data_IF_297495849609
#
_entry.id   IF_297495849609
#
_cell.length_a   1.000
_cell.length_b   1.000
_cell.length_c   1.000
_cell.angle_alpha   90.00
_cell.angle_beta   90.00
_cell.angle_gamma   90.00
#
_symmetry.space_group_name_H-M   'P 1'
#
loop_
_entity.id
_entity.type
_entity.pdbx_description
1 polymer ?
#
# COMPACT_ATOMS: atom_id res chain seq x y z
N UNK A 1 13.73 -47.10 -28.46
CA UNK A 1 12.64 -48.36 -28.84
C UNK A 1 13.17 -49.37 -27.41
N UNK A 2 11.97 -49.65 -26.71
CA UNK A 2 11.65 -50.12 -25.56
C UNK A 2 11.16 -48.66 -24.23
N UNK A 3 10.02 -48.95 -23.71
CA UNK A 3 8.83 -49.19 -23.26
C UNK A 3 7.99 -48.74 -22.40
N UNK A 4 6.84 -48.99 -22.81
CA UNK A 4 5.96 -48.91 -21.55
C UNK A 4 5.97 -48.09 -20.57
N UNK A 5 4.82 -47.50 -19.73
CA UNK A 5 4.13 -47.92 -19.30
C UNK A 5 3.39 -46.76 -18.19
N UNK A 6 1.55 -46.89 -18.42
CA UNK A 6 1.06 -46.64 -17.13
C UNK A 6 0.56 -44.83 -16.40
N UNK A 7 -0.35 -44.45 -16.85
CA UNK A 7 -1.23 -43.14 -16.90
C UNK A 7 -1.90 -43.73 -15.07
N UNK A 8 -1.35 -42.82 -14.37
CA UNK A 8 -1.82 -42.89 -13.17
C UNK A 8 -2.40 -41.67 -12.59
N UNK A 9 -3.08 -41.24 -12.27
CA UNK A 9 -4.31 -39.73 -11.78
C UNK A 9 -4.42 -40.35 -10.41
N UNK A 10 -3.48 -39.42 -9.45
CA UNK A 10 -3.56 -39.33 -8.06
C UNK A 10 -4.37 -38.07 -7.60
N UNK A 11 -5.42 -37.47 -7.27
CA UNK A 11 -5.88 -36.99 -6.21
C UNK A 11 -4.88 -37.37 -5.16
N UNK A 12 -4.73 -36.37 -4.31
CA UNK A 12 -4.62 -36.29 -2.88
C UNK A 12 -4.40 -35.03 -1.63
N UNK A 13 -5.83 -34.45 -2.04
CA UNK A 13 -5.99 -33.84 -0.03
C UNK A 13 -4.76 -33.36 0.29
N UNK A 14 -4.89 -31.78 0.01
CA UNK A 14 -4.49 -31.42 1.13
C UNK A 14 -5.72 -30.50 2.61
N UNK A 15 -5.42 -31.68 3.24
CA UNK A 15 -5.69 -31.50 4.39
C UNK A 15 -4.67 -30.92 5.75
N UNK A 16 -4.75 -29.81 6.06
CA UNK A 16 -4.15 -29.23 7.21
C UNK A 16 -4.82 -29.57 8.82
N UNK A 17 -4.60 -29.94 9.73
CA UNK A 17 -5.06 -30.33 10.77
C UNK A 17 -5.56 -29.29 11.63
N UNK A 18 -6.90 -29.62 12.03
CA UNK A 18 -7.48 -28.48 13.13
C UNK A 18 -7.36 -29.04 14.15
N UNK A 19 -6.80 -28.60 15.13
CA UNK A 19 -6.72 -29.32 17.09
C UNK A 19 -5.39 -28.66 17.56
N UNK A 20 -4.51 -28.08 18.53
CA UNK A 20 -5.81 -27.68 19.91
C UNK A 20 -4.82 -26.63 20.40
N UNK A 21 -5.46 -25.58 21.49
CA UNK A 21 -4.98 -24.56 22.21
C UNK A 21 -5.67 -24.91 23.22
N UNK A 22 -4.89 -25.81 24.69
CA UNK A 22 -5.38 -26.54 25.62
C UNK A 22 -5.81 -24.99 26.79
N UNK A 23 -7.26 -24.99 26.96
CA UNK A 23 -7.56 -23.98 28.07
C UNK A 23 -6.86 -24.45 29.55
N UNK A 24 -6.11 -23.57 30.17
CA UNK A 24 -5.98 -23.71 31.84
C UNK A 24 -7.47 -23.31 32.32
N UNK A 25 -7.56 -24.98 33.46
CA UNK A 25 -8.79 -24.38 33.99
C UNK A 25 -8.17 -24.00 35.56
N UNK A 26 -8.99 -23.29 35.68
CA UNK A 26 -8.59 -21.88 37.34
C UNK A 26 -9.90 -22.79 37.85
N UNK A 27 -9.70 -23.28 39.31
CA UNK A 27 -10.43 -23.94 39.66
C UNK A 27 -12.01 -22.97 40.58
N UNK A 28 -12.96 -23.68 40.61
CA UNK A 28 -14.01 -22.89 41.42
C UNK A 28 -14.04 -22.33 42.68
N UNK A 29 -15.06 -21.59 42.61
CA UNK A 29 -15.50 -21.31 44.18
C UNK A 29 -17.00 -20.61 43.57
N UNK A 30 -17.92 -21.32 44.38
CA UNK A 30 -19.40 -20.99 44.50
C UNK A 30 -20.17 -19.89 44.99
N UNK A 31 -21.06 -19.45 44.63
CA UNK A 31 -22.31 -18.99 45.21
C UNK A 31 -23.62 -18.10 44.08
N UNK A 32 -24.64 -19.16 44.88
CA UNK A 32 -25.99 -18.89 44.48
C UNK A 32 -26.59 -17.42 43.68
N UNK A 33 -27.60 -18.00 42.95
CA UNK A 33 -28.62 -17.40 42.71
C UNK A 33 -29.42 -15.82 42.26
N UNK A 34 -30.00 -15.80 40.38
CA UNK A 34 -31.04 -15.73 40.65
C UNK A 34 -31.63 -15.76 39.16
N UNK A 35 -32.58 -15.93 39.02
CA UNK A 35 -33.41 -16.14 37.89
C UNK A 35 -33.50 -15.35 36.54
N UNK A 36 -32.35 -15.39 35.28
CA UNK A 36 -33.23 -14.35 34.57
C UNK A 36 -33.14 -14.96 32.73
N UNK A 37 -34.02 -14.70 31.96
CA UNK A 37 -33.91 -15.81 30.82
C UNK A 37 -32.53 -15.33 30.17
N UNK A 38 -32.02 -16.45 29.61
CA UNK A 38 -30.91 -16.37 28.52
C UNK A 38 -31.67 -16.19 27.15
N UNK A 39 -31.28 -15.23 26.73
CA UNK A 39 -30.60 -14.44 25.65
C UNK A 39 -29.43 -15.09 25.50
N UNK A 40 -28.94 -16.23 24.80
CA UNK A 40 -27.59 -16.64 24.28
C UNK A 40 -28.02 -15.51 23.03
N UNK A 41 -27.25 -14.61 23.17
CA UNK A 41 -26.08 -13.36 22.11
C UNK A 41 -25.38 -14.48 21.51
N UNK A 42 -25.54 -15.18 20.60
CA UNK A 42 -24.64 -15.85 19.75
C UNK A 42 -23.52 -14.62 19.34
N UNK A 43 -22.90 -14.57 20.10
CA UNK A 43 -21.38 -13.47 19.74
C UNK A 43 -20.75 -14.16 17.86
N UNK A 44 -21.88 -13.57 17.24
CA UNK A 44 -21.30 -13.42 15.96
C UNK A 44 -19.95 -12.68 16.09
N UNK A 45 -18.74 -13.81 16.18
CA UNK A 45 -17.60 -13.07 15.35
C UNK A 45 -17.62 -13.07 13.95
N UNK A 46 -18.40 -12.09 13.32
CA UNK A 46 -17.96 -11.99 12.14
C UNK A 46 -16.32 -12.05 11.95
N UNK A 47 -15.85 -13.19 11.04
CA UNK A 47 -14.59 -13.10 10.68
C UNK A 47 -14.56 -12.74 9.26
N UNK A 48 -14.00 -11.39 9.34
CA UNK A 48 -14.38 -10.77 7.73
C UNK A 48 -13.64 -11.16 6.99
N UNK A 49 -12.55 -11.86 7.30
CA UNK A 49 -11.47 -12.30 6.35
C UNK A 49 -11.80 -13.73 5.43
N UNK A 50 -13.01 -14.45 6.38
CA UNK A 50 -13.86 -15.13 5.08
C UNK A 50 -14.70 -15.19 3.94
N UNK A 51 -15.29 -13.93 4.65
CA UNK A 51 -16.04 -13.10 3.33
C UNK A 51 -15.66 -12.36 2.28
N UNK A 52 -15.71 -13.28 0.76
CA UNK A 52 -14.84 -13.04 -0.42
C UNK A 52 -15.83 -11.14 -0.92
N UNK A 53 -16.66 -11.12 -0.29
CA UNK A 53 -16.87 -9.78 -1.12
C UNK A 53 -16.24 -8.25 -0.25
N UNK A 54 -15.17 -8.96 1.13
CA UNK A 54 -13.92 -8.04 1.55
C UNK A 54 -12.77 -8.65 1.25
N UNK A 55 -12.82 -9.56 1.01
CA UNK A 55 -11.06 -10.54 0.70
C UNK A 55 -10.66 -10.21 -0.67
N UNK A 56 -11.75 -10.00 -1.27
CA UNK A 56 -10.84 -10.33 -3.01
C UNK A 56 -11.26 -8.97 -3.93
N UNK A 57 -10.68 -8.30 -4.63
CA UNK A 57 -11.21 -7.70 -5.80
C UNK A 57 -12.27 -8.61 -6.79
N UNK A 58 -13.06 -7.66 -7.15
CA UNK A 58 -14.18 -7.81 -8.08
C UNK A 58 -14.19 -7.50 -9.54
N UNK A 59 -14.26 -8.18 -10.11
CA UNK A 59 -14.34 -7.21 -11.86
C UNK A 59 -16.01 -7.69 -12.37
N UNK A 60 -16.17 -6.36 -12.98
CA UNK A 60 -17.66 -6.72 -13.46
C UNK A 60 -17.71 -7.64 -14.64
N UNK A 61 -18.90 -7.50 -16.25
CA UNK A 61 -18.93 -7.78 -17.10
C UNK A 61 -17.89 -7.25 -18.04
N UNK A 62 -17.12 -6.43 -18.14
CA UNK A 62 -16.49 -5.99 -18.78
C UNK A 62 -14.40 -6.06 -18.43
N UNK A 63 -14.98 -6.68 -17.28
CA UNK A 63 -13.53 -7.25 -16.95
C UNK A 63 -12.89 -5.92 -16.10
N UNK A 64 -13.17 -4.76 -16.07
CA UNK A 64 -12.93 -3.87 -14.87
C UNK A 64 -12.89 -3.81 -13.77
N UNK A 65 -12.11 -3.42 -13.03
CA UNK A 65 -12.30 -3.49 -11.37
C UNK A 65 -13.83 -2.85 -11.05
N UNK A 66 -14.88 -3.24 -10.29
CA UNK A 66 -15.81 -2.35 -9.59
C UNK A 66 -15.73 -2.57 -8.17
N UNK A 67 -15.57 -1.59 -7.45
CA UNK A 67 -15.98 -1.56 -6.14
C UNK A 67 -17.36 -2.24 -5.56
N UNK A 68 -17.04 -2.97 -4.42
CA UNK A 68 -17.77 -3.59 -3.61
C UNK A 68 -19.17 -3.16 -2.81
N UNK A 69 -18.57 -2.05 -2.57
CA UNK A 69 -19.26 -1.47 -1.59
C UNK A 69 -20.82 -0.58 -2.03
N UNK A 70 -21.72 -0.64 -1.61
CA UNK A 70 -22.94 0.05 -2.27
C UNK A 70 -23.19 1.22 -2.14
N UNK A 71 -22.33 1.88 -0.90
CA UNK A 71 -21.94 3.65 -1.24
C UNK A 71 -21.18 3.62 -1.97
N UNK A 72 -20.55 3.29 -2.86
CA UNK A 72 -19.78 3.57 -3.81
C UNK A 72 -20.61 4.13 -4.77
N UNK A 73 -20.75 5.26 -5.93
CA UNK A 73 -21.36 5.84 -7.05
C UNK A 73 -20.61 6.25 -7.93
N UNK A 74 -20.54 5.80 -9.50
CA UNK A 74 -19.78 6.27 -10.48
C UNK A 74 -19.95 7.64 -10.65
N UNK A 75 -18.49 8.10 -10.84
CA UNK A 75 -18.79 9.35 -11.23
C UNK A 75 -19.38 9.96 -12.73
N UNK A 76 -19.82 10.83 -12.81
CA UNK A 76 -20.70 11.12 -14.49
C UNK A 76 -20.11 12.50 -14.80
N UNK A 77 -19.76 11.86 -16.11
CA UNK A 77 -18.97 12.87 -16.75
C UNK A 77 -19.53 14.54 -16.69
N UNK A 78 -20.63 14.10 -16.59
CA UNK A 78 -21.20 15.89 -16.49
C UNK A 78 -21.15 16.73 -14.92
N UNK A 79 -20.76 15.42 -13.91
CA UNK A 79 -20.40 15.89 -12.36
C UNK A 79 -19.01 15.82 -12.12
N UNK A 80 -18.11 15.37 -12.78
CA UNK A 80 -16.60 16.00 -13.33
C UNK A 80 -16.27 17.36 -13.38
N UNK A 81 -17.15 17.42 -15.07
CA UNK A 81 -16.89 18.82 -16.08
C UNK A 81 -17.39 20.08 -14.63
N UNK A 82 -18.92 19.66 -13.95
CA UNK A 82 -19.04 20.68 -13.46
C UNK A 82 -17.81 20.72 -11.54
N UNK A 83 -17.35 19.81 -11.31
CA UNK A 83 -16.41 19.93 -10.21
C UNK A 83 -15.22 21.24 -11.23
N UNK A 84 -14.94 20.42 -12.14
CA UNK A 84 -13.55 21.07 -12.49
C UNK A 84 -13.80 22.60 -12.89
N UNK A 85 -15.18 23.18 -13.20
CA UNK A 85 -15.62 24.48 -13.05
C UNK A 85 -15.84 25.07 -12.44
N UNK A 86 -16.09 24.54 -11.30
CA UNK A 86 -16.92 24.86 -9.83
C UNK A 86 -16.20 25.17 -8.72
N UNK A 87 -15.28 24.46 -8.87
CA UNK A 87 -14.07 24.21 -7.54
C UNK A 87 -13.75 25.37 -7.08
N UNK A 88 -14.27 25.47 -6.04
CA UNK A 88 -13.48 27.06 -5.45
C UNK A 88 -11.90 26.33 -4.49
N UNK A 89 -11.32 26.95 -4.85
CA UNK A 89 -10.04 26.60 -4.09
C UNK A 89 -10.06 27.07 -2.37
N UNK A 90 -10.56 26.25 -1.68
CA UNK A 90 -10.74 26.46 -0.13
C UNK A 90 -9.25 25.78 0.28
N UNK A 91 -8.18 25.68 -0.24
CA UNK A 91 -7.13 25.36 0.55
C UNK A 91 -6.30 26.47 1.60
N UNK A 92 -6.79 27.11 1.64
CA UNK A 92 -6.69 28.59 2.44
C UNK A 92 -4.59 28.41 2.08
N UNK A 93 -4.21 28.02 1.38
CA UNK A 93 -2.72 28.15 1.28
C UNK A 93 -2.06 29.37 0.97
N UNK A 94 -1.25 29.43 1.81
CA UNK A 94 -0.35 30.94 2.17
C UNK A 94 0.23 31.13 0.42
N UNK A 95 -0.38 32.10 0.05
CA UNK A 95 0.76 32.90 -1.47
C UNK A 95 1.59 32.97 -1.38
N UNK A 96 2.48 33.65 -0.11
CA UNK A 96 3.86 33.90 -0.42
C UNK A 96 4.81 32.60 0.34
N UNK A 97 6.32 32.99 -0.29
CA UNK A 97 7.21 32.01 -0.23
C UNK A 97 8.25 32.04 1.29
N UNK A 98 7.72 33.47 2.18
CA UNK A 98 7.97 33.40 3.51
C UNK A 98 6.79 32.56 4.54
N UNK A 99 5.90 32.86 4.13
CA UNK A 99 4.92 32.36 4.89
C UNK A 99 4.83 30.83 4.95
N UNK A 100 4.60 30.19 3.83
CA UNK A 100 4.75 28.78 3.37
C UNK A 100 6.05 27.99 3.94
N UNK A 101 7.56 28.78 4.12
CA UNK A 101 9.12 28.72 4.97
C UNK A 101 8.48 28.43 6.39
N UNK A 102 7.59 29.40 6.49
CA UNK A 102 7.44 29.34 8.18
C UNK A 102 6.08 28.44 8.46
N UNK A 103 4.99 28.15 7.96
CA UNK A 103 4.16 27.61 8.25
C UNK A 103 4.47 26.04 8.08
N UNK A 104 5.41 25.91 6.90
CA UNK A 104 5.15 24.67 6.82
C UNK A 104 6.83 24.25 5.82
N UNK A 105 8.36 24.57 6.51
CA UNK A 105 9.48 24.34 6.82
C UNK A 105 9.04 23.41 5.91
N UNK A 106 10.37 23.00 4.80
CA UNK A 106 11.14 21.71 4.22
C UNK A 106 12.00 21.73 4.84
N UNK A 107 12.09 20.71 5.52
CA UNK A 107 13.45 20.16 6.33
C UNK A 107 14.09 19.53 5.51
N UNK A 108 15.79 19.42 5.96
CA UNK A 108 16.50 18.34 5.47
C UNK A 108 16.56 16.92 6.14
N UNK A 109 16.59 16.14 5.28
CA UNK A 109 16.67 14.15 5.96
C UNK A 109 17.63 14.05 6.40
N UNK A 110 17.69 13.46 7.64
CA UNK A 110 18.99 13.24 8.30
C UNK A 110 19.57 12.64 7.60
N UNK A 111 19.68 11.67 6.96
CA UNK A 111 20.62 10.62 5.66
C UNK A 111 20.99 11.14 4.09
N UNK A 112 20.82 12.34 4.66
CA UNK A 112 21.50 13.75 3.85
C UNK A 112 22.73 14.14 3.92
N UNK A 113 23.10 14.20 6.04
CA UNK A 113 24.14 14.70 6.75
C UNK A 113 24.99 13.45 6.77
N UNK A 114 24.10 11.93 7.06
CA UNK A 114 24.51 10.91 8.06
C UNK A 114 23.68 9.59 7.27
N UNK A 115 24.54 9.56 5.80
CA UNK A 115 23.93 8.51 5.14
C UNK A 115 24.04 7.12 5.77
N UNK A 116 25.16 6.67 6.50
CA UNK A 116 25.58 5.48 7.54
C UNK A 116 24.50 4.89 8.60
N UNK A 117 23.99 6.36 8.95
CA UNK A 117 22.66 5.57 10.23
C UNK A 117 21.74 5.01 9.40
N UNK A 118 21.31 5.21 7.76
CA UNK A 118 19.93 4.96 7.77
C UNK A 118 20.16 3.09 8.07
N UNK A 119 18.59 2.70 8.55
CA UNK A 119 18.91 0.95 8.32
C UNK A 119 19.48 0.39 9.61
N UNK A 120 20.40 1.18 10.35
CA UNK A 120 20.95 0.56 11.22
C UNK A 120 20.20 0.79 12.46
N UNK A 121 19.73 -0.42 12.86
CA UNK A 121 18.86 0.11 14.78
C UNK A 121 18.96 -1.83 15.14
N UNK A 122 19.28 -2.39 15.85
CA UNK A 122 18.81 -3.53 16.67
C UNK A 122 17.30 -3.90 16.72
N UNK A 123 16.59 -2.59 17.14
CA UNK A 123 15.21 -2.65 17.20
C UNK A 123 14.50 -1.53 17.34
N UNK A 124 13.49 -1.03 16.51
CA UNK A 124 12.77 -0.39 16.23
C UNK A 124 12.08 0.51 15.00
N UNK A 125 11.28 1.67 14.99
CA UNK A 125 10.68 1.76 13.92
C UNK A 125 10.96 3.45 13.41
N UNK A 126 11.38 3.75 12.53
CA UNK A 126 11.77 5.36 11.92
C UNK A 126 11.01 5.90 11.11
N UNK A 127 10.64 6.86 11.05
CA UNK A 127 9.61 7.25 9.94
C UNK A 127 10.23 8.59 9.07
N UNK A 128 10.47 8.39 8.18
CA UNK A 128 10.52 10.32 7.97
C UNK A 128 9.65 10.58 6.16
N UNK A 129 8.43 11.45 6.75
CA UNK A 129 7.78 12.30 5.71
C UNK A 129 8.42 12.79 4.43
N UNK A 130 8.44 12.03 3.27
CA UNK A 130 8.91 12.90 2.27
C UNK A 130 7.98 13.81 1.50
N UNK A 131 6.78 13.76 1.75
CA UNK A 131 5.46 15.20 1.01
C UNK A 131 5.00 13.78 0.98
N UNK A 132 3.23 14.50 0.69
CA UNK A 132 2.37 13.63 0.47
C UNK A 132 1.80 12.63 0.84
N UNK A 133 1.44 11.43 0.64
CA UNK A 133 1.95 10.16 0.69
C UNK A 133 3.40 9.62 0.60
N UNK A 134 4.51 9.90 0.21
CA UNK A 134 5.32 9.89 0.03
C UNK A 134 5.67 9.85 2.01
N UNK A 135 6.20 8.24 1.94
CA UNK A 135 6.84 8.36 3.50
C UNK A 135 7.89 6.88 3.37
N UNK A 136 9.42 7.29 4.11
CA UNK A 136 10.56 6.24 3.98
C UNK A 136 10.39 6.07 5.88
N UNK A 137 10.20 4.52 5.35
CA UNK A 137 10.22 3.68 6.84
C UNK A 137 11.01 2.59 6.85
N UNK A 138 12.10 3.11 8.44
CA UNK A 138 12.70 2.02 8.30
C UNK A 138 12.46 1.02 9.74
N UNK A 139 12.49 -0.65 9.29
CA UNK A 139 12.20 -1.24 10.61
C UNK A 139 12.65 -2.37 10.03
N UNK A 140 12.66 -3.72 11.04
CA UNK A 140 13.07 -4.86 11.01
C UNK A 140 14.23 -4.98 9.48
N UNK A 141 15.42 -4.06 9.98
CA UNK A 141 16.83 -4.21 8.66
C UNK A 141 15.85 -4.18 7.30
N UNK A 142 14.72 -3.53 7.08
CA UNK A 142 14.32 -3.11 5.66
C UNK A 142 13.99 -1.62 5.88
N UNK A 143 14.41 -0.61 4.49
CA UNK A 143 14.16 0.35 4.20
C UNK A 143 13.16 0.52 2.93
N UNK A 144 11.65 0.81 3.31
CA UNK A 144 10.75 0.62 2.29
C UNK A 144 10.52 2.40 2.07
N UNK A 145 9.68 2.71 1.07
CA UNK A 145 8.85 3.98 0.07
C UNK A 145 7.45 3.75 -0.09
N UNK A 146 6.32 4.43 0.65
CA UNK A 146 4.85 4.43 -0.28
C UNK A 146 5.41 5.33 -0.54
N UNK A 147 4.03 5.23 -1.91
CA UNK A 147 3.73 6.20 -2.96
C UNK A 147 4.57 7.53 -3.45
N UNK A 148 6.56 6.71 -4.33
CA UNK A 148 7.02 7.74 -3.99
C UNK A 148 6.60 8.47 -4.87
N UNK A 149 6.67 10.14 -5.16
CA UNK A 149 6.46 11.26 -5.54
C UNK A 149 7.59 12.16 -5.28
N UNK A 150 8.43 12.60 -6.60
CA UNK A 150 9.50 13.31 -6.15
C UNK A 150 9.72 14.42 -7.55
N UNK A 151 8.12 14.30 -8.14
CA UNK A 151 7.99 15.16 -9.38
C UNK A 151 7.58 16.14 -8.80
N UNK A 152 7.51 17.55 -9.45
CA UNK A 152 6.81 18.83 -9.09
C UNK A 152 5.11 18.86 -9.07
N UNK A 153 5.21 18.03 -10.64
CA UNK A 153 3.04 17.56 -10.60
C UNK A 153 2.91 16.25 -10.90
N UNK A 154 1.59 16.26 -10.27
CA UNK A 154 0.90 15.00 -10.25
C UNK A 154 -0.09 14.77 -11.48
N UNK A 155 0.83 14.52 -12.65
CA UNK A 155 0.05 15.05 -14.01
C UNK A 155 0.84 13.84 -14.62
N UNK A 156 0.03 13.63 -15.80
CA UNK A 156 0.58 12.87 -17.00
C UNK A 156 1.88 13.73 -17.96
N UNK A 157 1.62 15.50 -16.97
CA UNK A 157 2.68 15.73 -18.13
C UNK A 157 3.16 17.06 -16.93
N UNK A 158 4.51 17.07 -17.49
CA UNK A 158 5.52 18.19 -16.24
C UNK A 158 4.82 19.43 -15.92
N UNK A 159 4.06 19.81 -17.54
CA UNK A 159 3.91 21.31 -17.81
C UNK A 159 2.71 21.82 -17.47
N UNK A 160 1.14 20.34 -16.96
CA UNK A 160 -0.10 21.30 -16.66
C UNK A 160 -0.39 20.41 -15.77
N UNK A 161 -1.51 20.64 -14.86
CA UNK A 161 -2.33 20.19 -14.12
C UNK A 161 -1.53 20.42 -12.39
N UNK A 162 -2.11 19.96 -11.57
CA UNK A 162 -1.72 20.47 -9.59
C UNK A 162 -0.27 19.90 -9.96
N UNK A 163 0.41 21.11 -9.13
CA UNK A 163 1.74 21.25 -9.13
C UNK A 163 1.74 21.29 -7.44
N UNK A 164 2.94 20.27 -6.72
CA UNK A 164 2.97 20.83 -5.45
C UNK A 164 3.59 22.10 -4.87
N UNK A 165 2.80 22.57 -3.63
CA UNK A 165 3.09 23.43 -3.01
C UNK A 165 4.47 23.64 -2.27
N UNK A 166 4.79 22.55 -2.09
CA UNK A 166 6.48 22.52 -1.30
C UNK A 166 6.83 21.40 -1.93
N UNK A 167 8.65 21.71 -2.27
CA UNK A 167 9.16 20.80 -2.99
C UNK A 167 9.26 19.71 -2.01
N UNK A 168 9.83 18.61 -2.79
CA UNK A 168 10.50 17.18 -2.21
C UNK A 168 11.59 17.49 -1.09
N UNK A 169 11.59 16.99 0.14
CA UNK A 169 13.02 17.26 0.82
C UNK A 169 14.14 16.97 0.52
N UNK A 170 14.50 15.85 -0.49
CA UNK A 170 15.48 15.28 -1.04
C UNK A 170 14.80 15.14 -2.67
N UNK A 171 16.09 14.50 -3.25
CA UNK A 171 16.32 13.84 -4.77
C UNK A 171 15.94 12.19 -4.53
N UNK A 172 15.99 12.03 -5.91
CA UNK A 172 15.80 10.12 -5.80
C UNK A 172 17.57 9.69 -5.44
N UNK A 173 18.56 10.62 -5.95
CA UNK A 173 19.94 10.27 -5.69
C UNK A 173 20.13 10.15 -4.24
N UNK A 174 19.77 10.95 -3.36
CA UNK A 174 20.21 11.12 -2.29
C UNK A 174 19.49 10.81 -1.57
N UNK A 175 18.47 9.27 -1.23
CA UNK A 175 17.93 8.41 -0.53
C UNK A 175 18.91 7.24 -0.31
N UNK A 176 18.95 6.97 0.91
CA UNK A 176 19.97 5.70 1.50
C UNK A 176 19.72 4.75 0.43
N UNK A 177 20.07 3.55 0.67
CA UNK A 177 19.36 2.11 -0.52
C UNK A 177 18.24 1.67 -0.03
N UNK A 178 17.03 1.35 -0.30
CA UNK A 178 15.57 1.27 -0.42
C UNK A 178 15.72 -0.04 -1.08
N UNK A 179 15.07 -0.94 0.11
CA UNK A 179 14.08 -2.55 0.01
C UNK A 179 13.29 -2.70 -1.19
N UNK A 180 12.34 -1.79 -0.67
CA UNK A 180 10.89 -1.96 -1.27
C UNK A 180 9.94 -0.76 -1.42
N UNK A 181 9.62 -0.82 -2.53
CA UNK A 181 8.31 0.50 -2.55
C UNK A 181 7.29 -0.33 -2.79
N UNK A 182 6.04 0.24 -1.62
CA UNK A 182 4.90 0.12 -1.60
C UNK A 182 3.78 1.42 -2.62
N UNK A 183 3.05 0.75 -3.70
CA UNK A 183 1.91 2.08 -4.37
C UNK A 183 0.27 1.32 -3.78
N UNK A 184 -0.02 1.94 -3.47
CA UNK A 184 -1.51 1.90 -3.20
C UNK A 184 -2.24 2.04 -4.32
N UNK A 185 -2.30 3.15 -5.09
CA UNK A 185 -2.91 2.97 -6.56
C UNK A 185 -2.37 3.71 -7.42
N UNK A 186 -3.20 3.84 -8.50
CA UNK A 186 -2.15 4.35 -9.80
C UNK A 186 -2.36 5.75 -10.19
N UNK A 187 -3.41 6.60 -9.18
CA UNK A 187 -3.68 7.83 -9.72
C UNK A 187 -2.15 8.41 -9.44
N UNK A 188 -2.07 10.08 -10.17
CA UNK A 188 -0.71 10.33 -10.10
C UNK A 188 0.00 10.97 -9.16
N UNK A 189 -0.67 11.33 -7.95
CA UNK A 189 -0.45 11.63 -6.93
C UNK A 189 0.04 10.35 -6.21
N UNK A 190 0.19 9.28 -6.41
CA UNK A 190 0.08 8.07 -5.87
C UNK A 190 1.50 7.45 -6.66
N UNK A 191 1.41 7.52 -8.04
CA UNK A 191 2.10 6.63 -8.99
C UNK A 191 3.03 7.39 -9.94
N UNK A 192 3.64 8.47 -9.64
CA UNK A 192 4.85 9.23 -10.34
C UNK A 192 5.90 8.15 -11.10
N UNK A 193 5.68 8.68 -12.75
CA UNK A 193 5.93 8.19 -13.83
C UNK A 193 7.70 8.52 -13.37
N UNK A 194 7.55 9.76 -13.24
CA UNK A 194 9.53 10.20 -13.72
C UNK A 194 9.75 9.34 -12.21
N UNK A 195 9.20 9.22 -11.02
CA UNK A 195 9.69 8.80 -9.47
C UNK A 195 10.28 7.23 -10.10
N UNK A 196 9.00 6.11 -10.38
CA UNK A 196 9.59 4.88 -11.10
C UNK A 196 10.69 5.12 -11.81
N UNK A 197 10.89 5.29 -12.71
CA UNK A 197 12.17 5.72 -13.90
C UNK A 197 12.84 5.92 -12.82
N UNK A 198 13.27 6.82 -12.06
CA UNK A 198 14.44 7.38 -11.17
C UNK A 198 15.27 6.43 -10.28
N UNK A 199 13.47 5.65 -9.58
CA UNK A 199 14.13 5.01 -9.10
C UNK A 199 14.71 3.51 -9.00
N UNK A 200 13.74 3.10 -10.18
CA UNK A 200 14.27 1.78 -11.50
C UNK A 200 15.80 2.02 -11.51
N UNK A 201 16.44 3.20 -12.44
CA UNK A 201 17.64 3.28 -12.84
C UNK A 201 18.82 3.54 -11.85
N UNK A 202 18.02 3.88 -10.54
CA UNK A 202 18.81 4.15 -9.40
C UNK A 202 19.34 2.34 -8.64
N UNK A 203 18.03 1.57 -8.50
CA UNK A 203 18.15 0.88 -7.50
C UNK A 203 18.32 -0.62 -8.91
N UNK A 204 17.76 -0.56 -9.52
CA UNK A 204 17.42 -1.74 -10.18
C UNK A 204 16.61 -3.35 -9.94
N UNK A 205 16.86 -4.24 -10.31
CA UNK A 205 16.71 -5.39 -9.65
C UNK A 205 16.65 -5.62 -7.92
N UNK A 206 17.47 -4.70 -7.59
CA UNK A 206 17.59 -5.13 -6.05
C UNK A 206 16.35 -4.34 -4.94
N UNK A 207 15.49 -3.51 -5.83
CA UNK A 207 14.58 -2.69 -5.25
C UNK A 207 12.72 -3.43 -5.63
N UNK A 208 12.33 -4.15 -4.76
CA UNK A 208 11.11 -4.69 -4.96
C UNK A 208 10.10 -3.69 -5.07
N UNK A 209 9.14 -3.80 -5.77
CA UNK A 209 8.12 -3.58 -6.19
C UNK A 209 6.47 -3.75 -5.56
N UNK A 210 5.87 -3.77 -4.41
CA UNK A 210 4.55 -3.96 -4.33
C UNK A 210 3.48 -3.01 -4.69
N UNK A 211 2.75 -3.67 -6.06
CA UNK A 211 1.46 -3.31 -6.69
C UNK A 211 0.19 -3.39 -6.21
N UNK A 212 -0.83 -3.04 -6.69
CA UNK A 212 -2.16 -3.53 -6.13
C UNK A 212 -2.48 -4.12 -8.19
N UNK A 213 -3.61 -5.32 -7.88
CA UNK A 213 -3.37 -5.49 -8.96
C UNK A 213 -4.19 -5.14 -10.35
N UNK A 214 -3.09 -5.12 -11.41
CA UNK A 214 -3.59 -4.53 -13.03
C UNK A 214 -2.69 -3.71 -13.01
N UNK A 215 -1.21 -3.77 -12.60
CA UNK A 215 0.13 -2.68 -12.50
C UNK A 215 1.17 -3.64 -12.89
N UNK A 216 0.94 -4.81 -12.86
CA UNK A 216 2.27 -5.92 -13.18
C UNK A 216 2.61 -5.05 -14.83
N UNK A 217 1.94 -5.15 -15.56
CA UNK A 217 1.96 -4.83 -17.14
C UNK A 217 2.87 -2.93 -16.75
N UNK A 218 2.08 -2.48 -16.28
CA UNK A 218 3.04 -1.45 -16.53
C UNK A 218 4.12 -0.82 -15.75
N UNK A 219 4.05 -1.68 -14.46
CA UNK A 219 5.63 -1.28 -14.08
C UNK A 219 6.68 -2.09 -15.38
N UNK A 220 6.50 -3.54 -15.53
CA UNK A 220 6.96 -4.09 -16.59
C UNK A 220 7.63 -3.25 -17.71
N UNK A 221 6.61 -2.52 -18.29
CA UNK A 221 6.61 -1.09 -19.25
C UNK A 221 7.60 -0.26 -18.67
N UNK A 222 7.71 0.51 -17.73
CA UNK A 222 8.51 1.27 -17.22
C UNK A 222 9.92 0.64 -16.77
N UNK A 223 10.15 -0.59 -17.11
CA UNK A 223 11.89 -1.52 -16.80
C UNK A 223 11.92 -2.10 -15.72
N UNK A 224 10.95 -2.07 -14.79
CA UNK A 224 10.74 -2.57 -13.09
C UNK A 224 11.07 -4.12 -13.56
N UNK A 225 12.22 -4.74 -12.75
CA UNK A 225 11.76 -6.33 -13.41
C UNK A 225 11.54 -7.12 -12.33
N UNK A 226 11.37 -6.53 -10.37
CA UNK A 226 11.58 -6.72 -9.56
C UNK A 226 9.76 -6.48 -8.82
N UNK A 227 8.64 -7.23 -9.29
CA UNK A 227 7.85 -6.70 -9.26
C UNK A 227 7.10 -7.55 -8.98
N UNK A 228 5.48 -7.71 -7.44
CA UNK A 228 4.71 -8.24 -7.05
C UNK A 228 3.69 -7.29 -6.98
N UNK A 229 2.83 -8.34 -8.01
CA UNK A 229 0.63 -7.63 -8.27
C UNK A 229 0.16 -8.50 -6.76
N UNK A 230 -0.08 -8.00 -5.85
CA UNK A 230 -1.20 -8.69 -4.85
C UNK A 230 -2.85 -7.88 -4.80
N UNK A 231 -3.54 -9.22 -4.73
CA UNK A 231 -5.15 -8.82 -4.47
C UNK A 231 -5.11 -8.14 -2.56
N UNK A 232 -6.01 -8.15 -1.93
CA UNK A 232 -5.95 -7.63 -1.11
C UNK A 232 -6.69 -8.88 -0.48
N UNK A 233 -5.57 -8.95 1.19
CA UNK A 233 -5.29 -10.21 2.01
C UNK A 233 -4.46 -10.76 1.34
N UNK A 234 -3.36 -10.78 -0.03
CA UNK A 234 -2.56 -11.46 -0.66
C UNK A 234 -1.07 -10.78 0.75
N UNK A 235 -0.29 -11.72 0.65
CA UNK A 235 1.23 -11.73 1.44
C UNK A 235 2.16 -11.89 0.06
N UNK A 236 3.07 -11.02 0.82
CA UNK A 236 4.17 -11.50 -0.13
C UNK A 236 5.53 -10.97 0.64
N UNK A 237 7.06 -11.27 0.58
CA UNK A 237 8.08 -10.50 1.35
C UNK A 237 9.26 -10.19 0.92
N UNK A 238 10.00 -9.24 1.06
CA UNK A 238 11.88 -8.97 0.29
C UNK A 238 12.38 -10.37 0.57
N UNK A 239 12.69 -11.27 -0.38
CA UNK A 239 13.27 -12.21 -0.28
C UNK A 239 14.90 -12.57 0.71
#
# INVERSE_FOLDING_TARGET
MDENESSQSLMTSSQYPKEAVRKRQNSARSSVGSDSSRFSRKSFKLDYRLEEDVTKSKKGKDGRFVNPWPTWKNLSIPNVLRWLIMEKDHSSVPGSKEELDKELPVLKPYFIDEPEEAGVREAGLRVTWLGHATVMVEMDELIFLTDPVFSSRASPSQRVGPKRFRRAPCTVSELPPIDAVLISHNHYDHLDYNSVLALNERFGPELRWFVPLGLLDWMQKCGCENVIELDWWEENCVP
#
